data_IF_069974270440
#
_entry.id   IF_069974270440
#
_cell.length_a   1.000
_cell.length_b   1.000
_cell.length_c   1.000
_cell.angle_alpha   90.00
_cell.angle_beta   90.00
_cell.angle_gamma   90.00
#
_symmetry.space_group_name_H-M   'P 1'
#
loop_
_entity.id
_entity.type
_entity.pdbx_description
1 polymer ?
#
# COMPACT_ATOMS: atom_id res chain seq x y z
N UNK A 1 -55.50 5.49 13.60
CA UNK A 1 -55.57 6.06 12.45
C UNK A 1 -54.35 7.08 13.11
N UNK A 2 -53.02 6.87 12.76
CA UNK A 2 -51.99 7.53 13.11
C UNK A 2 -51.31 7.42 11.45
N UNK A 3 -51.02 8.56 10.46
CA UNK A 3 -50.28 8.82 9.01
C UNK A 3 -48.69 8.75 9.52
N UNK A 4 -47.93 7.99 8.80
CA UNK A 4 -46.64 8.27 9.40
C UNK A 4 -46.19 9.05 7.88
N UNK A 5 -45.38 10.45 7.78
CA UNK A 5 -45.11 10.93 6.86
C UNK A 5 -43.62 10.73 6.61
N UNK A 6 -43.89 9.92 5.27
CA UNK A 6 -42.33 9.89 4.46
C UNK A 6 -41.64 10.81 4.69
N UNK A 7 -40.32 11.21 4.82
CA UNK A 7 -39.76 12.27 4.08
C UNK A 7 -38.83 11.65 3.01
N UNK A 8 -38.64 12.40 2.21
CA UNK A 8 -37.42 11.91 0.98
C UNK A 8 -36.40 12.81 0.70
N UNK A 9 -35.58 12.73 1.56
CA UNK A 9 -34.49 13.30 0.88
C UNK A 9 -33.30 12.88 -0.22
N UNK A 10 -33.39 14.06 -0.65
CA UNK A 10 -32.78 13.94 -2.51
C UNK A 10 -31.54 14.27 -1.56
N UNK A 11 -30.51 13.38 -2.33
CA UNK A 11 -29.10 13.59 -2.09
C UNK A 11 -28.27 14.26 -3.90
N UNK A 12 -28.25 15.73 -3.34
CA UNK A 12 -27.67 16.33 -4.92
C UNK A 12 -26.37 15.43 -4.90
N UNK A 13 -26.14 14.52 -6.04
CA UNK A 13 -24.80 14.58 -6.30
C UNK A 13 -23.97 15.97 -6.82
N UNK A 14 -23.44 16.43 -6.53
CA UNK A 14 -22.06 17.53 -7.27
C UNK A 14 -21.21 16.92 -7.64
N UNK A 15 -21.11 16.61 -9.13
CA UNK A 15 -20.09 16.03 -9.91
C UNK A 15 -18.99 17.70 -9.72
N UNK A 16 -18.07 16.89 -9.24
CA UNK A 16 -16.93 18.14 -9.22
C UNK A 16 -15.66 17.69 -10.24
N UNK A 17 -16.05 18.52 -11.45
CA UNK A 17 -15.28 17.83 -12.76
C UNK A 17 -13.79 18.67 -12.61
N UNK A 18 -12.61 18.29 -12.32
CA UNK A 18 -11.18 18.14 -12.85
C UNK A 18 -10.92 18.78 -13.70
N UNK A 19 -9.92 20.42 -14.20
CA UNK A 19 -9.40 20.32 -15.32
C UNK A 19 -8.72 19.67 -15.33
N UNK A 20 -8.11 18.82 -16.43
CA UNK A 20 -6.78 18.04 -17.29
C UNK A 20 -6.11 19.23 -17.69
N UNK A 21 -5.09 19.04 -16.54
CA UNK A 21 -3.64 19.27 -17.06
C UNK A 21 -3.25 19.09 -18.56
N UNK A 22 -3.17 19.41 -19.54
CA UNK A 22 -3.01 19.37 -21.02
C UNK A 22 -1.24 19.97 -20.85
N UNK A 23 -0.19 19.05 -20.79
CA UNK A 23 0.84 19.53 -21.39
C UNK A 23 1.07 19.47 -23.22
N UNK A 24 0.84 20.77 -22.72
CA UNK A 24 0.95 21.53 -24.22
C UNK A 24 2.72 21.67 -24.54
N UNK A 25 3.11 20.57 -25.17
CA UNK A 25 4.80 20.21 -26.01
C UNK A 25 3.88 20.87 -27.54
N UNK A 26 4.38 22.36 -27.55
CA UNK A 26 4.29 23.21 -28.86
C UNK A 26 5.69 23.06 -29.68
N UNK A 27 5.16 21.88 -30.91
CA UNK A 27 6.61 22.45 -31.37
C UNK A 27 6.99 23.43 -32.56
N UNK A 28 7.68 24.50 -32.19
CA UNK A 28 7.83 25.22 -33.04
C UNK A 28 8.18 25.41 -34.14
N UNK A 29 7.54 24.40 -35.28
CA UNK A 29 8.09 24.22 -37.05
C UNK A 29 7.34 25.33 -37.88
N UNK A 30 6.31 26.81 -37.29
CA UNK A 30 6.24 27.58 -37.98
C UNK A 30 6.98 28.37 -38.85
N UNK A 31 7.49 28.26 -39.67
CA UNK A 31 8.64 29.11 -40.76
C UNK A 31 7.84 30.67 -40.56
N UNK A 32 8.33 30.78 -39.81
CA UNK A 32 8.74 32.56 -40.06
C UNK A 32 9.35 33.27 -41.34
N UNK A 33 9.06 33.68 -42.54
CA UNK A 33 9.76 33.69 -44.00
C UNK A 33 9.88 35.27 -43.38
N UNK A 34 10.95 35.97 -43.07
CA UNK A 34 11.61 36.60 -42.75
C UNK A 34 12.37 37.50 -44.05
N UNK A 35 11.23 38.62 -44.87
CA UNK A 35 11.85 39.50 -45.49
C UNK A 35 13.12 40.16 -45.33
N UNK A 36 14.30 39.99 -45.58
CA UNK A 36 15.46 40.68 -45.23
C UNK A 36 15.55 41.97 -46.51
N UNK A 37 14.88 42.70 -46.35
CA UNK A 37 15.51 44.21 -46.84
C UNK A 37 16.60 44.43 -46.69
N UNK A 38 17.34 44.37 -48.50
CA UNK A 38 19.18 45.07 -48.38
C UNK A 38 19.48 45.92 -47.19
N UNK A 39 20.23 45.67 -46.68
CA UNK A 39 20.89 46.29 -45.79
C UNK A 39 22.25 46.65 -46.56
N UNK A 40 22.83 47.98 -46.14
CA UNK A 40 24.13 48.33 -46.81
C UNK A 40 25.41 47.71 -45.91
N UNK A 41 26.30 47.29 -46.99
CA UNK A 41 27.46 47.08 -46.75
C UNK A 41 28.02 47.35 -45.56
N UNK A 42 28.64 46.61 -44.61
CA UNK A 42 29.18 47.41 -43.37
C UNK A 42 30.78 47.10 -43.16
N UNK A 43 30.97 48.36 -43.07
CA UNK A 43 32.74 48.46 -43.29
C UNK A 43 33.24 46.96 -42.51
N UNK A 44 34.51 46.68 -42.81
CA UNK A 44 35.66 45.84 -42.33
C UNK A 44 35.65 46.07 -40.80
N UNK A 45 35.30 45.27 -39.33
CA UNK A 45 35.33 45.37 -38.32
C UNK A 45 37.23 45.05 -37.77
N UNK A 46 38.16 46.18 -37.70
CA UNK A 46 39.70 45.99 -37.29
C UNK A 46 39.38 45.06 -36.10
N UNK A 47 39.65 44.25 -35.77
CA UNK A 47 39.71 43.06 -34.62
C UNK A 47 41.10 43.96 -34.08
N UNK A 48 40.72 44.05 -33.44
CA UNK A 48 42.15 44.40 -32.15
C UNK A 48 42.93 42.86 -31.17
N UNK A 49 43.92 42.96 -31.31
CA UNK A 49 44.47 41.62 -31.28
C UNK A 49 43.73 41.35 -29.32
N UNK A 50 43.17 40.38 -29.20
CA UNK A 50 42.58 39.58 -27.84
C UNK A 50 44.16 39.51 -27.14
N UNK A 51 44.14 40.28 -26.15
CA UNK A 51 44.99 40.54 -25.07
C UNK A 51 44.77 39.11 -23.85
N UNK A 52 45.93 38.53 -24.08
CA UNK A 52 45.20 37.00 -23.30
C UNK A 52 45.45 37.33 -21.87
N UNK A 53 43.88 37.23 -21.34
CA UNK A 53 42.85 37.48 -19.99
C UNK A 53 44.24 36.14 -19.19
N UNK A 54 45.65 35.93 -18.47
CA UNK A 54 45.85 35.15 -18.02
C UNK A 54 43.99 34.89 -17.08
N UNK A 55 43.67 33.46 -17.43
CA UNK A 55 43.03 33.03 -16.09
C UNK A 55 43.76 32.19 -15.27
N UNK A 56 44.15 33.54 -13.81
CA UNK A 56 44.54 32.76 -12.85
C UNK A 56 43.78 31.63 -12.22
N UNK A 57 43.81 30.14 -12.24
CA UNK A 57 43.01 29.48 -11.86
C UNK A 57 43.29 29.31 -10.40
N UNK A 58 42.37 30.06 -9.82
CA UNK A 58 42.84 29.98 -7.87
C UNK A 58 42.09 28.84 -7.34
N UNK A 59 43.02 27.91 -7.32
CA UNK A 59 42.58 26.37 -6.79
C UNK A 59 42.04 26.76 -5.69
N UNK A 60 40.47 26.97 -5.56
CA UNK A 60 40.24 27.17 -4.02
C UNK A 60 40.36 25.77 -3.56
N UNK A 61 40.69 25.25 -2.40
CA UNK A 61 41.27 24.01 -1.73
C UNK A 61 39.40 23.42 -1.39
N UNK A 62 39.75 22.32 -1.66
CA UNK A 62 38.15 21.46 -1.21
C UNK A 62 38.20 21.37 -0.15
N UNK A 63 36.67 21.80 0.85
CA UNK A 63 36.03 21.88 1.91
C UNK A 63 36.15 21.00 2.38
N UNK A 64 37.11 20.23 3.59
CA UNK A 64 37.37 19.06 4.93
C UNK A 64 36.32 18.38 4.82
N UNK A 65 36.44 16.89 3.99
CA UNK A 65 35.41 15.53 3.75
C UNK A 65 34.33 16.03 5.76
N UNK A 66 33.13 15.94 5.83
CA UNK A 66 32.57 16.04 6.90
C UNK A 66 32.93 14.29 7.68
N UNK A 67 33.08 14.96 9.00
CA UNK A 67 33.66 13.46 9.59
C UNK A 67 32.96 12.60 9.82
N UNK A 68 33.20 10.98 9.44
CA UNK A 68 32.13 9.91 9.08
C UNK A 68 31.06 10.06 10.60
N UNK A 69 29.72 10.07 9.76
CA UNK A 69 28.80 10.00 10.84
C UNK A 69 29.33 8.36 12.09
N UNK A 70 29.35 8.41 12.75
CA UNK A 70 29.67 7.25 13.36
C UNK A 70 27.91 6.60 13.27
N UNK A 71 28.66 5.78 12.54
CA UNK A 71 26.55 4.34 12.56
C UNK A 71 26.40 4.49 14.11
N UNK A 72 25.42 4.76 14.09
CA UNK A 72 24.19 4.75 14.98
C UNK A 72 24.50 3.08 15.19
N UNK A 73 24.01 2.80 16.94
CA UNK A 73 24.47 1.58 16.70
C UNK A 73 22.89 0.70 16.63
N UNK A 74 22.94 -0.45 16.17
CA UNK A 74 21.71 -1.55 15.72
C UNK A 74 20.94 -1.20 16.41
N UNK A 75 19.25 -0.75 15.70
CA UNK A 75 18.28 -1.00 17.38
C UNK A 75 18.21 -2.37 18.00
N UNK A 76 18.04 -2.62 18.96
CA UNK A 76 17.94 -3.59 19.65
C UNK A 76 17.05 -4.66 18.98
N UNK A 77 17.42 -5.84 18.93
CA UNK A 77 16.29 -7.26 18.69
C UNK A 77 15.24 -7.22 18.92
N UNK A 78 14.32 -7.11 17.96
CA UNK A 78 12.85 -6.85 18.48
C UNK A 78 12.32 -8.15 19.38
N UNK A 79 12.00 -8.13 20.63
CA UNK A 79 11.09 -9.53 21.21
C UNK A 79 10.46 -10.32 20.19
N UNK A 80 10.81 -12.14 20.38
CA UNK A 80 9.93 -12.93 19.98
C UNK A 80 9.02 -13.02 20.39
N UNK A 81 7.68 -12.66 19.21
CA UNK A 81 6.44 -12.68 19.55
C UNK A 81 5.91 -13.71 18.88
N UNK A 82 4.93 -14.62 19.55
CA UNK A 82 3.93 -15.27 18.78
C UNK A 82 2.66 -14.60 17.64
N UNK A 83 3.61 -14.86 16.18
CA UNK A 83 3.51 -14.12 15.28
C UNK A 83 2.37 -14.34 14.19
N UNK A 84 1.96 -15.95 14.25
CA UNK A 84 0.61 -16.63 13.59
C UNK A 84 -0.24 -17.09 14.29
N UNK A 85 -1.40 -17.12 14.02
CA UNK A 85 -2.29 -17.80 14.76
C UNK A 85 -3.31 -18.18 13.69
N UNK A 86 -3.83 -19.43 13.51
CA UNK A 86 -4.31 -20.49 12.76
C UNK A 86 -5.92 -20.84 13.32
N UNK A 87 -7.03 -20.35 12.13
CA UNK A 87 -8.32 -20.47 12.52
C UNK A 87 -9.16 -21.33 11.60
N UNK A 88 -9.82 -22.35 11.89
CA UNK A 88 -10.64 -23.48 11.30
C UNK A 88 -11.93 -23.14 10.94
N UNK A 89 -12.34 -23.62 10.16
CA UNK A 89 -13.53 -23.79 9.33
C UNK A 89 -14.26 -24.86 9.31
N UNK A 90 -15.51 -24.85 9.39
CA UNK A 90 -16.31 -25.88 8.79
C UNK A 90 -16.41 -25.76 6.95
N UNK A 91 -17.10 -27.36 6.76
CA UNK A 91 -17.30 -26.85 5.25
C UNK A 91 -18.37 -26.14 4.86
N UNK A 92 -17.78 -25.18 3.77
CA UNK A 92 -18.74 -24.43 2.93
C UNK A 92 -19.18 -23.20 3.85
N UNK A 93 -18.39 -23.29 5.38
CA UNK A 93 -18.74 -21.72 6.14
C UNK A 93 -17.99 -21.02 6.77
N UNK A 94 -18.67 -19.32 6.63
CA UNK A 94 -17.33 -18.69 7.22
C UNK A 94 -17.45 -18.31 8.81
N UNK A 95 -18.60 -19.04 9.17
CA UNK A 95 -18.86 -18.54 10.74
C UNK A 95 -17.94 -19.30 11.52
N UNK A 96 -17.70 -18.82 12.53
CA UNK A 96 -16.40 -18.74 14.14
C UNK A 96 -17.01 -19.88 14.56
N UNK A 97 -16.40 -21.16 15.20
CA UNK A 97 -16.92 -21.70 16.15
C UNK A 97 -16.25 -21.62 17.34
N UNK A 98 -16.77 -21.90 18.34
CA UNK A 98 -16.50 -21.80 19.61
C UNK A 98 -14.85 -21.84 20.09
N UNK A 99 -14.39 -23.01 19.32
CA UNK A 99 -12.70 -22.99 19.38
C UNK A 99 -11.70 -21.77 18.78
N UNK A 100 -12.83 -21.46 17.04
CA UNK A 100 -12.37 -20.44 16.64
C UNK A 100 -12.23 -19.14 17.53
N UNK A 101 -13.20 -19.14 17.86
CA UNK A 101 -12.86 -17.89 18.73
C UNK A 101 -12.39 -17.46 20.18
N UNK A 102 -11.95 -18.60 20.59
CA UNK A 102 -11.05 -19.20 21.79
C UNK A 102 -9.84 -18.29 20.89
N UNK A 103 -9.45 -18.68 19.96
CA UNK A 103 -8.02 -18.65 19.02
C UNK A 103 -7.82 -16.91 18.90
N UNK A 104 -9.34 -16.56 18.29
CA UNK A 104 -8.99 -15.01 18.29
C UNK A 104 -8.82 -14.19 18.89
N UNK A 105 -9.30 -14.58 20.25
CA UNK A 105 -9.41 -13.75 21.41
C UNK A 105 -8.04 -14.11 22.18
N UNK A 106 -7.04 -14.78 21.92
CA UNK A 106 -5.85 -15.25 22.41
C UNK A 106 -5.13 -13.72 21.70
N UNK A 107 -5.02 -14.44 19.61
CA UNK A 107 -4.51 -13.44 18.85
C UNK A 107 -5.09 -11.69 19.51
N UNK A 108 -5.50 -11.61 19.91
CA UNK A 108 -6.56 -10.22 20.32
C UNK A 108 -5.48 -9.60 21.48
N UNK A 109 -5.69 -10.90 22.46
CA UNK A 109 -4.22 -10.28 23.68
C UNK A 109 -3.13 -9.78 23.47
N UNK A 110 -2.69 -11.23 22.89
CA UNK A 110 -1.02 -11.03 22.05
C UNK A 110 -1.24 -9.63 21.43
N UNK A 111 -2.20 -9.34 20.46
CA UNK A 111 -2.00 -8.10 19.78
C UNK A 111 -1.71 -6.75 20.63
N UNK A 112 -2.67 -6.69 21.78
CA UNK A 112 -2.82 -5.57 22.58
C UNK A 112 -1.44 -5.58 23.44
N UNK A 113 -0.68 -7.01 24.07
CA UNK A 113 0.69 -6.68 24.44
C UNK A 113 1.65 -6.39 23.84
N UNK A 114 1.65 -6.63 22.80
CA UNK A 114 2.88 -6.30 21.70
C UNK A 114 2.63 -4.84 21.13
N UNK A 115 1.21 -4.00 21.65
CA UNK A 115 1.23 -2.65 21.18
C UNK A 115 0.73 -2.56 19.56
N UNK A 116 0.90 -1.38 19.06
CA UNK A 116 0.27 -1.20 17.90
C UNK A 116 0.88 -1.98 17.20
N UNK A 117 0.36 -2.98 16.10
CA UNK A 117 0.81 -3.47 15.20
C UNK A 117 -0.04 -4.12 14.01
N UNK A 118 0.60 -3.67 13.12
CA UNK A 118 -0.45 -4.18 11.86
C UNK A 118 -0.78 -5.50 11.49
N UNK A 119 -1.89 -6.02 11.44
CA UNK A 119 -2.34 -7.63 11.64
C UNK A 119 -2.71 -7.61 10.28
N UNK A 120 -2.19 -8.96 9.77
CA UNK A 120 -2.71 -9.25 8.42
C UNK A 120 -3.64 -10.69 8.30
N UNK A 121 -5.22 -10.68 8.14
CA UNK A 121 -5.53 -12.27 8.06
C UNK A 121 -6.43 -12.42 6.87
N UNK A 122 -5.54 -13.75 6.58
CA UNK A 122 -5.79 -14.34 5.36
C UNK A 122 -6.69 -15.55 5.27
N UNK A 123 -7.27 -15.71 4.61
CA UNK A 123 -8.53 -16.55 4.32
C UNK A 123 -8.45 -17.40 3.50
N UNK A 124 -8.38 -19.23 3.29
CA UNK A 124 -8.25 -20.07 2.44
C UNK A 124 -9.15 -21.04 2.67
N UNK A 125 -9.25 -21.83 1.60
CA UNK A 125 -10.38 -22.87 1.34
C UNK A 125 -9.78 -23.98 0.88
N UNK A 126 -10.60 -24.97 0.79
CA UNK A 126 -10.23 -26.60 -0.15
C UNK A 126 -10.23 -26.21 -1.20
N UNK A 127 -9.94 -27.39 -2.11
CA UNK A 127 -9.76 -26.81 -3.73
C UNK A 127 -11.88 -27.39 -4.64
N UNK A 128 -12.36 -27.51 -3.44
CA UNK A 128 -13.77 -27.81 -3.95
C UNK A 128 -14.47 -26.71 -4.32
N UNK A 129 -15.03 -27.01 -4.99
CA UNK A 129 -15.63 -25.80 -6.55
C UNK A 129 -15.04 -24.85 -6.99
N UNK A 130 -15.32 -23.99 -7.52
CA UNK A 130 -14.93 -22.81 -8.46
C UNK A 130 -13.85 -22.07 -8.10
N UNK A 131 -13.02 -21.53 -8.37
CA UNK A 131 -11.97 -20.55 -7.71
C UNK A 131 -12.60 -19.16 -7.59
N UNK A 132 -13.78 -18.70 -8.48
CA UNK A 132 -14.15 -18.00 -8.28
C UNK A 132 -14.89 -17.69 -6.83
N UNK A 133 -15.63 -18.45 -6.98
CA UNK A 133 -16.42 -18.86 -5.07
C UNK A 133 -15.75 -19.43 -3.74
N UNK A 134 -14.53 -19.92 -4.63
CA UNK A 134 -14.07 -20.17 -3.19
C UNK A 134 -12.98 -18.38 -2.89
N UNK A 135 -12.65 -18.16 -3.91
CA UNK A 135 -12.52 -16.52 -3.53
C UNK A 135 -13.20 -15.85 -2.63
N UNK A 136 -14.22 -15.56 -2.97
CA UNK A 136 -15.09 -14.86 -2.40
C UNK A 136 -15.89 -15.49 -0.45
N UNK A 137 -15.66 -17.27 -0.63
CA UNK A 137 -15.60 -17.72 0.71
C UNK A 137 -14.51 -17.57 1.15
N UNK A 138 -13.08 -17.94 0.93
CA UNK A 138 -11.96 -16.99 1.68
C UNK A 138 -11.89 -15.51 2.19
N UNK A 139 -12.44 -14.73 1.56
CA UNK A 139 -12.52 -12.97 1.92
C UNK A 139 -13.78 -13.03 3.01
N UNK A 140 -15.19 -13.71 2.90
CA UNK A 140 -15.79 -13.83 3.66
C UNK A 140 -15.18 -14.66 5.46
N UNK A 141 -14.52 -15.34 5.28
CA UNK A 141 -13.54 -15.92 6.34
C UNK A 141 -12.66 -14.99 7.07
N UNK A 142 -11.99 -14.59 6.25
CA UNK A 142 -10.75 -13.18 6.79
C UNK A 142 -11.82 -12.26 7.32
N UNK A 143 -13.00 -11.63 6.65
CA UNK A 143 -13.71 -10.40 7.18
C UNK A 143 -14.33 -11.28 8.71
N UNK A 144 -14.76 -12.21 8.70
CA UNK A 144 -15.60 -12.81 9.70
C UNK A 144 -14.08 -12.87 11.11
N UNK A 145 -13.30 -13.27 10.81
CA UNK A 145 -12.33 -12.90 11.81
C UNK A 145 -11.87 -11.42 11.67
N UNK A 146 -12.14 -10.81 11.18
CA UNK A 146 -11.43 -9.17 11.45
C UNK A 146 -12.91 -8.55 12.46
N UNK A 147 -13.70 -9.22 11.92
CA UNK A 147 -15.00 -8.65 12.74
C UNK A 147 -14.73 -8.69 14.45
N UNK A 148 -14.54 -10.14 14.37
CA UNK A 148 -14.00 -10.90 15.84
C UNK A 148 -13.06 -10.16 16.80
N UNK A 149 -11.81 -9.61 15.91
CA UNK A 149 -10.67 -9.38 16.47
C UNK A 149 -11.27 -7.60 16.39
N UNK A 150 -12.02 -6.66 16.15
CA UNK A 150 -13.27 -5.84 16.63
C UNK A 150 -14.04 -5.35 17.46
N UNK A 151 -14.86 -6.89 17.33
CA UNK A 151 -15.14 -6.58 18.87
C UNK A 151 -14.12 -7.43 20.01
N UNK A 152 -13.62 -7.80 19.71
CA UNK A 152 -12.75 -7.93 21.51
C UNK A 152 -11.26 -6.48 21.67
N UNK A 153 -11.82 -5.73 20.50
CA UNK A 153 -10.98 -4.18 21.01
C UNK A 153 -9.70 -4.07 20.18
N UNK A 154 -9.47 -4.20 19.15
CA UNK A 154 -8.73 -3.93 18.24
C UNK A 154 -9.50 -2.84 17.00
N UNK A 155 -8.80 -1.55 16.59
CA UNK A 155 -9.03 -0.94 15.71
C UNK A 155 -8.87 -1.73 14.41
N UNK A 156 -10.14 -1.37 13.67
CA UNK A 156 -9.95 -2.22 12.14
C UNK A 156 -9.03 -1.49 10.89
N UNK A 157 -8.92 -0.34 11.49
CA UNK A 157 -7.86 0.10 10.68
C UNK A 157 -6.43 -0.57 11.07
N UNK A 158 -6.30 -1.30 11.62
CA UNK A 158 -5.07 -1.97 12.11
C UNK A 158 -4.87 -3.26 11.57
N UNK A 159 -6.38 -4.06 10.82
CA UNK A 159 -6.33 -5.26 10.62
C UNK A 159 -6.98 -5.31 8.98
N UNK A 160 -5.86 -5.80 7.91
CA UNK A 160 -5.84 -6.25 6.63
C UNK A 160 -6.53 -7.12 6.52
N UNK A 161 -7.51 -7.29 5.55
CA UNK A 161 -8.20 -8.73 5.57
C UNK A 161 -7.69 -9.15 3.99
N UNK A 162 -7.48 -10.29 3.53
CA UNK A 162 -7.49 -10.92 2.20
C UNK A 162 -8.11 -12.21 1.86
N UNK A 163 -8.22 -12.98 0.59
CA UNK A 163 -8.35 -13.96 0.00
C UNK A 163 -7.71 -14.55 -0.29
N UNK A 164 -6.91 -16.10 -0.55
CA UNK A 164 -6.11 -16.56 -1.22
C UNK A 164 -7.15 -17.70 -1.51
N UNK A 165 -7.85 -18.22 -1.84
CA UNK A 165 -8.90 -18.99 -1.94
C UNK A 165 -8.02 -20.34 -2.10
N UNK A 166 -7.87 -21.52 -2.69
CA UNK A 166 -6.99 -21.97 -2.52
C UNK A 166 -5.37 -22.51 -3.24
N UNK A 167 -5.39 -21.15 -3.23
CA UNK A 167 -3.75 -21.06 -4.34
C UNK A 167 -2.67 -21.40 -3.32
N UNK A 168 -2.91 -21.10 -1.95
CA UNK A 168 -1.52 -21.65 -1.03
C UNK A 168 -2.22 -22.46 0.23
N UNK A 169 -2.34 -23.84 -0.46
CA UNK A 169 -3.02 -24.96 0.59
C UNK A 169 -2.14 -24.92 1.78
N UNK A 170 -2.20 -25.66 2.54
CA UNK A 170 -1.56 -25.91 3.74
C UNK A 170 -1.05 -27.34 3.78
N UNK A 171 -1.92 -27.91 3.18
CA UNK A 171 -1.61 -29.33 2.50
C UNK A 171 -2.00 -29.68 1.23
N UNK A 172 -0.98 -30.05 0.39
CA UNK A 172 -1.28 -29.45 -0.91
C UNK A 172 -2.34 -31.27 -1.12
N UNK A 173 -3.56 -31.15 -2.39
CA UNK A 173 -4.18 -31.86 -2.17
C UNK A 173 -4.32 -31.54 -4.13
N UNK A 174 -5.25 -33.04 -5.13
CA UNK A 174 -5.65 -32.27 -6.13
C UNK A 174 -6.44 -31.62 -6.39
N UNK A 175 -7.34 -31.16 -7.52
CA UNK A 175 -8.62 -30.16 -7.51
C UNK A 175 -10.36 -31.29 -7.33
N UNK A 176 -11.14 -30.71 -6.46
CA UNK A 176 -12.48 -31.12 -5.61
C UNK A 176 -11.84 -32.17 -4.54
N UNK A 177 -11.06 -31.90 -3.59
CA UNK A 177 -10.81 -32.61 -2.68
C UNK A 177 -11.69 -31.85 -1.08
N UNK A 178 -11.97 -32.60 -0.21
CA UNK A 178 -12.48 -32.11 0.84
C UNK A 178 -11.26 -31.71 1.74
N UNK A 179 -10.41 -31.13 2.55
CA UNK A 179 -9.31 -30.89 3.34
C UNK A 179 -9.74 -30.11 3.96
N UNK A 180 -9.81 -30.60 5.35
CA UNK A 180 -10.05 -29.98 6.78
C UNK A 180 -8.86 -28.40 7.37
N UNK A 181 -8.02 -29.06 6.82
CA UNK A 181 -6.15 -28.05 7.27
C UNK A 181 -6.43 -26.62 6.42
N UNK A 182 -6.99 -26.91 4.97
CA UNK A 182 -7.23 -26.04 4.01
C UNK A 182 -8.27 -24.65 4.35
N UNK A 183 -9.28 -25.50 5.29
CA UNK A 183 -10.30 -24.51 5.33
C UNK A 183 -9.99 -23.49 6.77
N UNK A 184 -9.19 -22.88 6.65
CA UNK A 184 -8.72 -21.97 7.48
C UNK A 184 -8.53 -20.42 7.15
N UNK A 185 -8.05 -19.29 8.39
CA UNK A 185 -7.93 -18.31 8.28
C UNK A 185 -6.55 -18.12 8.83
N UNK A 186 -5.39 -17.63 8.70
CA UNK A 186 -4.06 -17.17 9.00
C UNK A 186 -4.06 -15.66 9.62
N UNK A 187 -3.83 -16.03 10.59
CA UNK A 187 -3.58 -14.28 11.79
C UNK A 187 -2.42 -13.88 11.64
N UNK A 188 -1.43 -12.90 11.18
CA UNK A 188 -0.36 -12.60 10.69
C UNK A 188 0.01 -11.28 11.82
N UNK A 189 0.93 -11.47 12.48
CA UNK A 189 0.72 -10.18 13.62
C UNK A 189 2.86 -9.79 13.70
N UNK A 190 3.77 -10.06 12.50
CA UNK A 190 5.20 -10.24 12.36
C UNK A 190 4.86 -8.55 11.92
N UNK A 191 3.70 -8.04 11.27
CA UNK A 191 3.88 -6.89 10.35
C UNK A 191 4.84 -5.84 11.50
N UNK A 192 6.24 -5.32 11.38
CA UNK A 192 6.33 -4.18 12.22
C UNK A 192 5.25 -3.71 12.74
N UNK A 193 5.44 -2.77 13.53
CA UNK A 193 4.93 -1.52 14.00
C UNK A 193 4.53 -0.70 12.91
N UNK A 194 3.52 -0.18 12.92
CA UNK A 194 3.52 1.40 11.77
C UNK A 194 4.30 2.30 12.69
N UNK A 195 5.25 2.23 12.07
CA UNK A 195 5.91 3.88 12.74
C UNK A 195 5.05 4.49 12.46
N UNK A 196 4.52 5.66 13.69
CA UNK A 196 4.03 6.63 13.86
C UNK A 196 4.24 7.72 12.43
N UNK A 197 3.89 7.98 11.57
CA UNK A 197 4.37 9.54 10.50
C UNK A 197 4.20 10.76 11.54
N UNK A 198 4.85 11.10 12.46
CA UNK A 198 4.99 12.15 12.99
C UNK A 198 5.22 13.48 11.72
#
# INVERSE_FOLDING_TARGET
MKKTLLAVLLVSAAVMSMPASANYFSNPSAGVSLNVGSAPNPKPFRYAPFTEVRTQTETIPAPPAPPPIAAAPPPPPAPDYVKTFMVFFDFDKSNLTPEAQQVVAEAVRTAKDNGPVRIVVTGHTDTVGTFAYNQALSERRAMSVKNAMVAGGLEASMIVTQGKSFSEPLVATGPGIREPQNRRAVIDLTNPPVASLD
#
